data_IF_641773865331
#
_entry.id   IF_641773865331
#
_cell.length_a   1.000
_cell.length_b   1.000
_cell.length_c   1.000
_cell.angle_alpha   90.00
_cell.angle_beta   90.00
_cell.angle_gamma   90.00
#
_symmetry.space_group_name_H-M   'P 1'
#
loop_
_entity.id
_entity.type
_entity.pdbx_description
1 polymer ?
#
# COMPACT_ATOMS: atom_id res chain seq x y z
N UNK A 1 -10.35 22.42 -4.48
CA UNK A 1 -11.02 21.22 -5.25
C UNK A 1 -9.71 20.21 -5.32
N UNK A 2 -10.00 19.10 -5.16
CA UNK A 2 -8.66 17.77 -5.78
C UNK A 2 -9.67 17.25 -6.83
N UNK A 3 -8.62 17.93 -7.99
CA UNK A 3 -9.09 16.89 -9.14
C UNK A 3 -8.68 15.31 -8.96
N UNK A 4 -9.07 14.85 -10.21
CA UNK A 4 -8.80 13.21 -9.62
C UNK A 4 -7.70 12.92 -10.34
N UNK A 5 -6.86 13.85 -11.04
CA UNK A 5 -5.17 13.99 -11.18
C UNK A 5 -4.44 13.90 -9.87
N UNK A 6 -4.66 15.47 -9.74
CA UNK A 6 -4.07 15.33 -8.20
C UNK A 6 -4.33 13.97 -6.63
N UNK A 7 -5.67 13.46 -6.78
CA UNK A 7 -5.44 12.68 -6.40
C UNK A 7 -4.76 11.45 -6.60
N UNK A 8 -4.58 10.97 -7.86
CA UNK A 8 -3.63 9.94 -8.28
C UNK A 8 -2.48 10.30 -7.93
N UNK A 9 -2.02 11.23 -7.93
CA UNK A 9 -0.71 11.59 -7.32
C UNK A 9 -0.40 10.89 -5.89
N UNK A 10 -1.02 11.55 -5.21
CA UNK A 10 -1.33 10.94 -3.59
C UNK A 10 -1.72 9.61 -3.49
N UNK A 11 -2.00 9.00 -4.07
CA UNK A 11 -3.11 7.67 -4.21
C UNK A 11 -2.28 6.57 -3.41
N UNK A 12 -0.69 6.54 -3.28
CA UNK A 12 -0.02 5.78 -3.51
C UNK A 12 0.45 6.21 -1.88
N UNK A 13 0.72 7.23 -0.93
CA UNK A 13 0.81 8.05 -0.10
C UNK A 13 -0.42 7.69 1.03
N UNK A 14 -1.65 7.47 0.04
CA UNK A 14 -3.03 6.59 0.95
C UNK A 14 -2.91 5.46 1.33
N UNK A 15 -2.28 4.76 0.66
CA UNK A 15 -2.62 3.79 0.44
C UNK A 15 -1.27 2.45 1.23
N UNK A 16 -0.12 3.40 1.16
CA UNK A 16 0.74 3.09 2.07
C UNK A 16 1.27 3.67 3.71
N UNK A 17 -0.27 4.54 3.98
CA UNK A 17 -0.78 5.09 5.45
C UNK A 17 0.54 6.33 5.67
N UNK A 18 1.38 6.69 4.67
CA UNK A 18 1.87 8.22 5.05
C UNK A 18 1.62 9.10 4.81
N UNK A 19 0.08 9.24 4.86
CA UNK A 19 -0.46 10.53 4.64
C UNK A 19 -0.64 11.50 5.68
N UNK A 20 -0.58 12.92 5.93
CA UNK A 20 -1.37 13.74 7.24
C UNK A 20 -2.52 13.51 7.26
N UNK A 21 -3.25 13.37 8.37
CA UNK A 21 -4.51 13.49 8.74
C UNK A 21 -5.95 14.52 7.99
N UNK A 22 -5.22 16.09 7.56
CA UNK A 22 -6.07 16.68 7.21
C UNK A 22 -6.07 16.71 5.70
N UNK A 23 -5.08 15.72 4.67
CA UNK A 23 -5.01 15.59 3.67
C UNK A 23 -6.12 14.50 3.34
N UNK A 24 -5.95 13.34 4.41
CA UNK A 24 -6.50 12.26 4.13
C UNK A 24 -7.98 12.88 4.24
N UNK A 25 -8.12 13.60 4.93
CA UNK A 25 -10.01 14.27 4.86
C UNK A 25 -10.15 14.75 3.71
N UNK A 26 -9.91 15.53 2.96
CA UNK A 26 -9.70 16.08 1.86
C UNK A 26 -10.13 14.62 0.56
N UNK A 27 -9.35 13.55 0.56
CA UNK A 27 -8.94 12.23 -0.24
C UNK A 27 -10.45 11.42 0.33
N UNK A 28 -10.73 11.57 0.95
CA UNK A 28 -12.14 11.08 1.66
C UNK A 28 -13.56 11.60 0.98
N UNK A 29 -13.43 13.13 1.13
CA UNK A 29 -14.66 13.98 0.44
C UNK A 29 -14.78 13.77 -0.74
N UNK A 30 -13.64 13.56 -1.88
CA UNK A 30 -13.46 13.32 -2.95
C UNK A 30 -14.02 12.11 -3.79
N UNK A 31 -13.32 10.94 -2.79
CA UNK A 31 -13.89 9.58 -2.87
C UNK A 31 -15.50 9.39 -3.08
N UNK A 32 -16.47 9.80 -1.93
CA UNK A 32 -17.65 10.04 -1.83
C UNK A 32 -17.85 10.58 -2.70
N UNK A 33 -17.57 11.70 -3.87
CA UNK A 33 -18.28 12.19 -4.68
C UNK A 33 -18.18 12.13 -6.20
N UNK A 34 -16.82 10.99 -6.16
CA UNK A 34 -16.43 10.37 -7.36
C UNK A 34 -16.23 9.17 -7.93
N UNK A 35 -17.23 8.90 -8.67
CA UNK A 35 -17.55 7.42 -8.86
C UNK A 35 -16.39 6.82 -9.53
N UNK A 36 -15.67 7.81 -10.57
CA UNK A 36 -14.71 6.85 -11.78
C UNK A 36 -13.21 6.83 -10.46
N UNK A 37 -12.85 7.32 -9.54
CA UNK A 37 -11.62 7.82 -8.08
C UNK A 37 -11.95 6.20 -7.91
N UNK A 38 -13.23 6.28 -7.29
CA UNK A 38 -13.32 4.78 -6.47
C UNK A 38 -13.27 3.67 -7.65
N UNK A 39 -13.44 3.07 -8.68
CA UNK A 39 -13.27 2.45 -9.40
C UNK A 39 -11.95 2.08 -9.91
N UNK A 40 -11.09 3.62 -9.98
CA UNK A 40 -9.44 3.68 -9.84
C UNK A 40 -8.42 2.95 -8.99
N UNK A 41 -9.03 3.31 -7.67
CA UNK A 41 -8.63 2.86 -6.62
C UNK A 41 -8.55 1.18 -6.02
N UNK A 42 -10.08 0.81 -6.54
CA UNK A 42 -10.71 -0.37 -6.81
C UNK A 42 -9.62 -1.29 -7.60
N UNK A 43 -9.20 -1.11 -8.80
CA UNK A 43 -8.36 -1.35 -9.55
C UNK A 43 -6.91 -1.44 -9.46
N UNK A 44 -6.67 -0.26 -8.76
CA UNK A 44 -5.16 -0.82 -8.36
C UNK A 44 -5.13 -1.97 -6.57
N UNK A 45 -5.85 -1.82 -6.27
CA UNK A 45 -6.25 -3.10 -5.45
C UNK A 45 -5.99 -3.81 -5.27
N UNK A 46 -6.55 -4.85 -6.41
CA UNK A 46 -6.73 -5.64 -7.35
C UNK A 46 -5.46 -5.79 -7.92
N UNK A 47 -4.59 -5.04 -8.82
CA UNK A 47 -3.11 -5.17 -8.89
C UNK A 47 -2.05 -5.66 -8.29
N UNK A 48 -2.19 -4.49 -6.81
CA UNK A 48 -1.28 -4.98 -6.01
C UNK A 48 -1.98 -6.27 -5.26
N UNK A 49 -3.04 -6.20 -5.41
CA UNK A 49 -3.43 -8.24 -5.01
C UNK A 49 -2.61 -9.55 -5.72
N UNK A 50 -2.97 -9.10 -6.67
CA UNK A 50 -2.83 -9.88 -7.98
C UNK A 50 -1.44 -9.80 -7.72
N UNK A 51 -0.13 -9.03 -8.06
CA UNK A 51 0.91 -9.01 -7.63
C UNK A 51 1.58 -9.94 -6.35
N UNK A 52 0.99 -9.19 -5.23
CA UNK A 52 1.36 -9.86 -4.35
C UNK A 52 1.07 -11.69 -4.10
N UNK A 53 0.51 -12.02 -4.71
CA UNK A 53 0.19 -13.68 -5.07
C UNK A 53 1.39 -14.14 -5.96
N UNK A 54 1.79 -13.84 -6.87
CA UNK A 54 2.74 -14.07 -7.80
C UNK A 54 3.90 -14.82 -6.77
N UNK A 55 4.30 -15.78 -7.22
CA UNK A 55 5.50 -16.65 -6.74
C UNK A 55 6.81 -15.86 -6.40
N UNK A 56 6.96 -15.73 -5.25
CA UNK A 56 7.95 -14.82 -4.69
C UNK A 56 9.71 -15.86 -4.97
N UNK A 57 10.61 -15.36 -5.56
CA UNK A 57 11.96 -15.92 -5.50
C UNK A 57 12.18 -16.27 -4.37
N UNK A 58 12.19 -18.01 -4.56
CA UNK A 58 12.70 -18.34 -3.55
C UNK A 58 13.46 -17.87 -2.37
N UNK A 59 12.89 -17.44 -1.10
CA UNK A 59 14.45 -16.78 -0.18
C UNK A 59 15.51 -17.98 0.12
N UNK A 60 16.85 -17.87 -0.15
CA UNK A 60 18.17 -18.63 -0.06
C UNK A 60 18.07 -19.01 1.52
N UNK A 61 18.36 -20.15 1.84
CA UNK A 61 18.30 -20.64 2.81
C UNK A 61 18.96 -20.06 4.41
N UNK A 62 20.66 -19.73 3.39
CA UNK A 62 21.43 -19.38 4.37
C UNK A 62 20.52 -18.18 4.95
N UNK A 63 19.92 -17.20 4.26
CA UNK A 63 19.64 -15.92 4.41
C UNK A 63 18.22 -16.02 5.66
N UNK A 64 17.61 -17.20 5.18
CA UNK A 64 16.38 -17.82 6.46
C UNK A 64 17.09 -18.05 7.85
N UNK A 65 18.38 -18.75 7.89
CA UNK A 65 18.95 -19.11 8.85
C UNK A 65 19.60 -17.70 9.89
N UNK A 66 20.48 -16.95 8.71
CA UNK A 66 20.65 -15.71 9.69
C UNK A 66 20.15 -14.81 10.10
N UNK A 67 18.43 -14.77 9.55
CA UNK A 67 17.29 -14.18 10.25
C UNK A 67 17.01 -14.69 11.07
N UNK A 68 16.81 -16.15 11.22
CA UNK A 68 16.58 -16.85 12.42
C UNK A 68 17.09 -17.27 13.58
N UNK A 69 19.00 -16.79 13.75
CA UNK A 69 19.75 -16.49 14.44
C UNK A 69 19.71 -15.38 15.04
N UNK A 70 19.62 -14.41 14.71
CA UNK A 70 19.67 -12.99 14.78
C UNK A 70 18.57 -12.82 15.90
N UNK A 71 17.29 -12.68 15.71
CA UNK A 71 15.83 -12.81 15.80
C UNK A 71 15.69 -14.05 17.25
N UNK A 72 16.65 -14.62 17.51
CA UNK A 72 16.60 -15.70 18.17
C UNK A 72 16.55 -15.61 20.31
N UNK A 73 17.17 -14.35 20.56
CA UNK A 73 17.02 -13.92 21.40
C UNK A 73 16.64 -12.54 21.95
N UNK A 74 15.74 -12.04 20.53
CA UNK A 74 15.18 -10.33 20.45
C UNK A 74 14.84 -9.84 21.53
N UNK A 75 13.70 -10.69 22.26
CA UNK A 75 12.97 -10.58 23.46
C UNK A 75 13.55 -10.66 24.90
N UNK A 76 14.92 -11.46 25.39
CA UNK A 76 15.74 -11.29 26.31
C UNK A 76 15.66 -9.83 26.37
#
# INVERSE_FOLDING_TARGET
>A
MLTCKELAEIVTDYQEGRMAFGKRMSFWLHISMCRHFRVYIRQMKLTIATLGKMPREPIPPQVREDLLARFRDWKK
#
